data_IF_248196096239
#
_entry.id   IF_248196096239
#
_cell.length_a   1.000
_cell.length_b   1.000
_cell.length_c   1.000
_cell.angle_alpha   90.00
_cell.angle_beta   90.00
_cell.angle_gamma   90.00
#
_symmetry.space_group_name_H-M   'P 1'
#
loop_
_entity.id
_entity.type
_entity.pdbx_description
1 polymer ?
#
# COMPACT_ATOMS: atom_id res chain seq x y z
N UNK A 1 2.72 0.54 -14.20
CA UNK A 1 2.26 -0.79 -14.06
C UNK A 1 0.91 -0.87 -13.21
N UNK A 2 -0.31 -0.80 -13.30
CA UNK A 2 -1.04 -0.49 -12.44
C UNK A 2 -2.10 -2.03 -12.00
N UNK A 3 -1.81 -2.67 -10.73
CA UNK A 3 -2.88 -3.87 -11.11
C UNK A 3 -3.60 -4.21 -9.89
N UNK A 4 -4.95 -4.42 -10.01
CA UNK A 4 -5.81 -4.86 -8.66
C UNK A 4 -4.82 -5.94 -8.07
N UNK A 5 -4.67 -5.82 -6.90
CA UNK A 5 -4.12 -7.37 -5.91
C UNK A 5 -4.82 -7.53 -5.10
N UNK A 6 -5.22 -6.75 -4.36
CA UNK A 6 -6.61 -7.22 -3.51
C UNK A 6 -7.26 -6.16 -3.43
N UNK A 7 -8.36 -6.60 -2.85
CA UNK A 7 -9.58 -6.17 -2.15
C UNK A 7 -10.49 -6.96 -1.10
N UNK A 8 -11.31 -5.96 -0.53
CA UNK A 8 -11.97 -6.85 1.11
C UNK A 8 -12.26 -5.32 2.02
N UNK A 9 -12.87 -5.60 2.46
CA UNK A 9 -13.57 -4.86 3.97
C UNK A 9 -12.71 -4.12 4.57
N UNK A 10 -11.46 -5.21 5.06
CA UNK A 10 -9.94 -4.64 5.49
C UNK A 10 -8.89 -5.13 4.90
N UNK A 11 -7.70 -4.25 4.74
CA UNK A 11 -7.01 -5.30 4.25
C UNK A 11 -5.56 -4.93 5.34
N UNK A 12 -4.38 -5.91 5.16
CA UNK A 12 -3.03 -5.22 6.55
C UNK A 12 -1.78 -5.59 5.68
N UNK A 13 -1.28 -4.38 5.88
CA UNK A 13 0.13 -4.43 5.66
C UNK A 13 1.03 -4.48 6.35
N UNK A 14 2.00 -5.03 6.10
CA UNK A 14 3.55 -4.86 7.11
C UNK A 14 4.87 -4.91 6.42
N UNK A 15 6.08 -4.62 7.00
CA UNK A 15 7.25 -4.67 6.41
C UNK A 15 8.20 -5.51 7.38
N UNK A 16 9.40 -5.98 6.76
CA UNK A 16 10.03 -6.57 7.46
C UNK A 16 10.80 -5.63 8.08
N UNK A 17 11.55 -5.88 9.51
CA UNK A 17 12.09 -5.09 10.55
C UNK A 17 12.72 -4.48 10.12
N UNK A 18 13.72 -4.63 9.07
CA UNK A 18 14.79 -3.57 8.82
C UNK A 18 14.55 -2.77 8.19
N UNK A 19 13.16 -2.52 6.59
CA UNK A 19 12.76 -1.46 6.39
C UNK A 19 11.10 -1.04 6.38
N UNK A 20 11.09 -0.04 7.24
CA UNK A 20 9.50 0.27 7.52
C UNK A 20 8.78 0.61 6.42
N UNK A 21 7.00 0.61 6.16
CA UNK A 21 6.56 1.06 5.99
C UNK A 21 6.08 2.65 5.40
N UNK A 22 6.08 3.11 4.44
CA UNK A 22 5.82 4.40 4.05
C UNK A 22 4.39 4.70 3.81
N UNK A 23 3.99 5.83 4.43
CA UNK A 23 2.52 5.87 4.16
C UNK A 23 2.25 7.31 3.55
N UNK A 24 1.86 7.47 2.69
CA UNK A 24 1.39 8.71 2.15
C UNK A 24 0.05 9.10 1.73
N UNK A 25 -0.24 10.11 2.50
CA UNK A 25 -1.88 10.84 2.27
C UNK A 25 -2.66 11.22 3.24
N UNK A 26 -1.94 10.77 4.75
CA UNK A 26 -2.61 11.47 5.93
C UNK A 26 -1.97 12.92 6.15
N UNK A 27 -2.77 13.70 5.92
CA UNK A 27 -3.33 15.50 5.72
C UNK A 27 -1.31 15.83 5.17
N UNK A 28 -0.71 15.09 4.46
CA UNK A 28 0.79 15.68 3.56
C UNK A 28 1.89 15.18 3.97
N UNK A 29 1.38 14.58 5.14
CA UNK A 29 2.53 14.13 6.26
C UNK A 29 2.82 12.12 5.60
N UNK A 30 4.12 12.15 5.57
CA UNK A 30 4.92 10.41 5.77
C UNK A 30 4.71 10.25 7.04
N UNK A 31 4.62 9.32 6.86
CA UNK A 31 4.32 8.24 8.23
C UNK A 31 5.14 6.33 8.18
N UNK A 32 5.98 6.56 8.73
CA UNK A 32 6.82 5.42 9.05
C UNK A 32 6.19 4.28 9.83
N UNK A 33 5.82 2.80 9.66
CA UNK A 33 5.20 1.87 10.39
C UNK A 33 5.74 0.68 9.64
N UNK A 34 5.84 -0.41 10.61
CA UNK A 34 6.26 -1.64 10.77
C UNK A 34 5.01 -2.51 10.06
N UNK A 35 3.16 -2.05 10.65
CA UNK A 35 2.30 -2.39 10.29
C UNK A 35 1.56 -1.65 9.98
N UNK A 36 0.03 -1.92 9.08
CA UNK A 36 -0.99 -0.89 8.55
C UNK A 36 -2.13 -1.51 8.89
N UNK A 37 -3.30 -1.06 9.12
CA UNK A 37 -4.84 -2.25 8.96
C UNK A 37 -5.08 -1.00 8.10
N UNK A 38 -5.85 -1.21 7.57
CA UNK A 38 -7.03 -0.50 6.71
C UNK A 38 -8.21 -0.91 6.31
N UNK A 39 -9.47 -0.18 6.98
CA UNK A 39 -10.41 -0.26 6.85
C UNK A 39 -11.14 0.22 6.23
N UNK A 40 -12.76 0.30 5.75
CA UNK A 40 -13.64 1.57 5.40
C UNK A 40 -14.56 1.44 6.23
N UNK A 41 -14.60 2.83 6.18
CA UNK A 41 -15.55 3.08 7.27
C UNK A 41 -16.51 4.63 6.56
N UNK A 42 -18.05 4.64 6.64
CA UNK A 42 -18.59 5.73 5.93
C UNK A 42 -18.07 6.19 4.37
N UNK A 43 -17.65 5.23 3.57
CA UNK A 43 -16.89 5.73 2.50
C UNK A 43 -15.40 6.36 2.29
N UNK A 44 -15.04 6.71 3.84
CA UNK A 44 -13.43 7.12 3.69
C UNK A 44 -12.56 5.49 4.66
N UNK A 45 -11.19 5.31 3.94
CA UNK A 45 -10.49 4.81 4.75
C UNK A 45 -9.90 5.28 6.49
N UNK A 46 -10.09 4.05 6.69
CA UNK A 46 -10.12 4.34 8.59
C UNK A 46 -8.34 3.65 8.60
N UNK A 47 -7.17 3.85 9.06
CA UNK A 47 -6.31 3.70 9.31
C UNK A 47 -5.71 3.95 10.60
N UNK A 48 -5.19 2.25 11.37
CA UNK A 48 -5.64 1.82 12.64
C UNK A 48 -4.62 2.98 13.26
N UNK A 49 -4.74 3.43 14.17
CA UNK A 49 -4.02 4.59 14.87
C UNK A 49 -3.20 5.39 14.13
N UNK A 50 -3.46 5.92 12.91
CA UNK A 50 -3.85 7.22 11.95
C UNK A 50 -4.67 8.13 11.76
N UNK A 51 -5.91 7.83 11.84
CA UNK A 51 -7.42 8.16 11.24
C UNK A 51 -7.83 8.27 10.00
N UNK A 52 -8.98 9.16 9.61
CA UNK A 52 -9.00 8.45 8.17
C UNK A 52 -8.12 9.34 6.73
N UNK A 53 -8.31 9.00 5.78
CA UNK A 53 -8.24 9.55 4.66
C UNK A 53 -8.88 9.05 3.19
N UNK A 54 -9.05 9.72 2.79
CA UNK A 54 -9.76 9.41 1.07
C UNK A 54 -9.23 8.02 0.27
N UNK A 55 -7.50 8.18 0.30
CA UNK A 55 -6.60 7.51 -0.27
C UNK A 55 -5.30 7.37 0.42
N UNK A 56 -4.67 6.69 0.36
CA UNK A 56 -3.44 6.10 0.44
C UNK A 56 -2.51 5.79 -0.30
N UNK A 57 -1.29 6.26 0.15
CA UNK A 57 -0.13 5.29 -1.12
C UNK A 57 1.03 4.77 0.39
N UNK A 58 1.40 3.70 0.06
CA UNK A 58 2.17 2.78 1.01
C UNK A 58 3.52 2.48 0.28
N UNK A 59 4.32 2.71 0.71
CA UNK A 59 5.39 2.37 -0.19
C UNK A 59 6.77 1.39 1.13
N UNK A 60 7.80 0.98 0.50
CA UNK A 60 9.12 0.46 0.83
C UNK A 60 9.96 1.18 0.36
N UNK A 61 11.37 1.45 1.24
CA UNK A 61 12.44 1.45 0.12
C UNK A 61 13.17 -0.18 0.28
N UNK A 62 12.75 -1.21 0.99
CA UNK A 62 13.22 -2.62 0.65
C UNK A 62 13.47 -3.13 -0.25
N UNK A 63 14.02 -3.41 -1.20
CA UNK A 63 13.65 -3.86 -2.48
C UNK A 63 13.29 -4.79 -2.67
N UNK A 64 13.06 -5.79 -1.43
CA UNK A 64 12.16 -6.95 -1.98
C UNK A 64 10.96 -6.42 -1.65
N UNK A 65 10.19 -5.28 -1.36
CA UNK A 65 8.88 -4.80 -1.55
C UNK A 65 8.45 -4.95 -0.26
N UNK A 66 6.84 -5.03 0.11
CA UNK A 66 6.30 -5.26 1.32
C UNK A 66 5.45 -5.94 1.29
N UNK A 67 4.52 -6.15 2.12
CA UNK A 67 3.68 -7.12 2.67
C UNK A 67 2.20 -6.68 2.77
N UNK A 68 1.31 -7.43 1.48
CA UNK A 68 -0.09 -7.68 1.61
C UNK A 68 -0.58 -8.65 1.83
N UNK A 69 -0.99 -8.81 3.23
CA UNK A 69 -1.74 -10.33 3.22
C UNK A 69 -0.83 -11.37 3.54
N UNK A 70 -0.75 -11.83 2.83
CA UNK A 70 0.29 -12.76 2.71
C UNK A 70 1.62 -13.45 1.79
N UNK A 71 0.72 -12.22 0.79
CA UNK A 71 1.97 -11.69 -0.73
C UNK A 71 2.66 -10.19 -0.69
N UNK A 72 3.75 -10.75 -1.23
CA UNK A 72 4.69 -9.83 -1.16
C UNK A 72 5.07 -8.89 -2.82
N UNK A 73 4.70 -7.48 -2.55
CA UNK A 73 4.85 -7.15 -3.86
C UNK A 73 6.18 -5.66 -3.84
N UNK A 74 6.38 -5.25 -4.84
CA UNK A 74 7.36 -4.64 -5.33
C UNK A 74 6.43 -3.05 -5.71
N UNK A 75 7.30 -2.03 -5.29
CA UNK A 75 6.44 -1.25 -5.78
C UNK A 75 5.39 -0.28 -4.50
N UNK A 76 4.88 0.64 -5.19
CA UNK A 76 3.76 1.53 -4.63
C UNK A 76 2.31 0.51 -4.23
N UNK A 77 1.59 0.38 -3.16
CA UNK A 77 0.73 0.06 -3.19
C UNK A 77 -0.71 1.47 -2.72
N UNK A 78 -1.29 1.58 -3.65
CA UNK A 78 -2.35 2.88 -3.10
C UNK A 78 -3.45 2.03 -3.08
N UNK A 79 -4.36 2.81 -1.73
CA UNK A 79 -4.80 2.03 -1.42
C UNK A 79 -6.53 2.95 -1.13
N UNK A 80 -7.35 3.00 -1.78
CA UNK A 80 -8.41 3.62 -2.18
C UNK A 80 -10.34 2.90 -1.71
N UNK A 81 -10.89 3.68 -1.60
CA UNK A 81 -12.47 2.64 -1.31
C UNK A 81 -13.27 2.95 -2.66
N UNK A 82 -14.31 1.64 -2.74
CA UNK A 82 -14.57 1.46 -3.99
C UNK A 82 -15.78 0.60 -3.92
N UNK A 83 -16.68 0.73 -4.13
CA UNK A 83 -17.72 -0.12 -3.64
C UNK A 83 -17.88 -0.57 -2.50
N UNK A 84 -18.08 0.32 -1.48
CA UNK A 84 -18.14 -0.67 -0.27
C UNK A 84 -16.92 -1.55 0.42
N UNK A 85 -15.59 -1.27 -0.72
CA UNK A 85 -15.00 -1.80 0.00
C UNK A 85 -12.94 -1.32 -0.14
N UNK A 86 -12.21 -1.77 0.25
CA UNK A 86 -10.45 -1.29 0.31
C UNK A 86 -10.11 -1.95 -0.70
N UNK A 87 -9.87 -0.95 -1.91
CA UNK A 87 -8.79 -1.70 -3.11
C UNK A 87 -7.74 -1.70 -3.20
N UNK A 88 -6.75 -2.11 -3.27
CA UNK A 88 -5.34 -2.17 -3.06
C UNK A 88 -4.53 -2.22 -4.53
N UNK A 89 -4.27 -1.23 -4.68
CA UNK A 89 -3.92 -1.65 -6.47
C UNK A 89 -1.96 -1.21 -6.96
N UNK A 90 -0.95 -1.92 -6.60
CA UNK A 90 0.37 -2.36 -6.86
C UNK A 90 0.40 -1.41 -8.40
N UNK A 91 1.77 -0.50 -7.87
CA UNK A 91 2.11 0.25 -9.16
C UNK A 91 3.80 -0.02 -9.17
N UNK A 92 4.03 -0.51 -10.26
CA UNK A 92 5.45 -0.62 -10.37
C UNK A 92 6.37 0.19 -11.35
N UNK A 93 7.34 0.77 -10.84
CA UNK A 93 7.94 1.87 -12.04
C UNK A 93 8.77 1.29 -13.27
N UNK A 94 8.38 1.58 -13.77
CA UNK A 94 8.67 1.54 -15.85
C UNK A 94 10.56 0.74 -15.39
N UNK A 95 11.40 1.49 -14.37
CA UNK A 95 12.54 1.47 -14.47
C UNK A 95 12.54 -0.36 -13.75
N UNK A 96 11.58 -0.69 -12.78
CA UNK A 96 11.80 -2.14 -12.11
C UNK A 96 11.86 -3.10 -13.63
N UNK A 97 10.91 -2.57 -14.75
CA UNK A 97 10.60 -3.79 -16.04
C UNK A 97 11.96 -3.46 -16.30
N UNK A 98 12.53 -2.68 -17.32
CA UNK A 98 13.24 -2.33 -18.31
C UNK A 98 14.59 -3.19 -17.97
N UNK A 99 15.63 -3.27 -16.92
CA UNK A 99 16.54 -4.50 -17.05
C UNK A 99 16.15 -6.10 -17.12
N UNK A 100 15.10 -6.09 -17.13
CA UNK A 100 14.60 -7.44 -17.47
C UNK A 100 13.93 -7.51 -18.51
N UNK A 101 13.72 -6.36 -19.58
CA UNK A 101 13.17 -6.54 -21.06
C UNK A 101 14.42 -5.75 -21.94
N UNK A 102 15.40 -4.88 -21.42
CA UNK A 102 16.55 -4.98 -22.25
C UNK A 102 17.18 -5.94 -22.61
N UNK A 103 17.57 -6.97 -21.28
CA UNK A 103 18.49 -7.94 -20.90
C UNK A 103 18.38 -9.23 -22.57
#
# INVERSE_FOLDING_TARGET
MRVLVAEGQSLQLRADDAVPLLVRGLGGRERSLQRLSVSLRGGSLVLDGLGQAPSVRVSTDDPRGLWLGKRRYRGDVVLLPRGGRVMAINRLGIESYLPSFMS
#
